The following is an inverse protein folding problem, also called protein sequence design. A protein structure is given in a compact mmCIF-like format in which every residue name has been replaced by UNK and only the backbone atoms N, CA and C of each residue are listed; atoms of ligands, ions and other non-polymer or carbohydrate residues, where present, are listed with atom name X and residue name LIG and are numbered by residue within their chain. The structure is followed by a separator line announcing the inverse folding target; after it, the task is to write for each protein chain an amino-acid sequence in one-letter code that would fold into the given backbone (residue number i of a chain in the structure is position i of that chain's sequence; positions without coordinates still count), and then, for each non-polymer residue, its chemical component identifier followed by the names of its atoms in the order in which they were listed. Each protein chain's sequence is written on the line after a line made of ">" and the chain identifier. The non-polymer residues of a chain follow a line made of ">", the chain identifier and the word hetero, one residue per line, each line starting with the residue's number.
data_IF_194161628168
#
_entry.id   IF_194161628168
#
_cell.length_a   1.000
_cell.length_b   1.000
_cell.length_c   1.000
_cell.angle_alpha   90.00
_cell.angle_beta   90.00
_cell.angle_gamma   90.00
#
_symmetry.space_group_name_H-M   'P 1'
#
loop_
_entity.id
_entity.type
_entity.pdbx_description
1 polymer ?
#
# COMPACT_ATOMS: atom_id res chain seq x y z
N UNK A 1 9.31 -18.30 7.05
CA UNK A 1 8.33 -17.63 6.34
C UNK A 1 7.49 -16.48 6.87
N UNK A 2 7.08 -15.43 5.90
CA UNK A 2 6.67 -14.16 5.87
C UNK A 2 5.03 -14.28 6.88
N UNK A 3 5.00 -13.68 8.25
CA UNK A 3 3.78 -13.77 8.58
C UNK A 3 2.73 -13.16 7.61
N UNK A 4 1.65 -13.92 8.12
CA UNK A 4 0.70 -13.60 7.42
C UNK A 4 -0.95 -12.90 8.72
N UNK A 5 -1.48 -12.18 7.85
CA UNK A 5 -2.63 -11.47 8.88
C UNK A 5 -3.69 -11.48 7.50
N UNK A 6 -5.11 -11.78 8.75
CA UNK A 6 -5.89 -11.42 8.29
C UNK A 6 -6.82 -9.92 7.35
N UNK A 7 -6.79 -10.19 6.09
CA UNK A 7 -7.07 -8.83 5.13
C UNK A 7 -8.45 -8.35 5.54
N UNK A 8 -8.67 -7.68 7.18
CA UNK A 8 -10.04 -6.95 7.00
C UNK A 8 -11.28 -8.30 6.64
N UNK A 9 -12.59 -7.01 6.51
CA UNK A 9 -13.84 -7.89 6.40
C UNK A 9 -13.20 -8.83 5.18
N UNK A 10 -12.31 -8.92 3.68
CA UNK A 10 -11.89 -9.63 2.88
C UNK A 10 -12.06 -11.40 3.20
N UNK A 11 -11.03 -11.49 4.51
CA UNK A 11 -11.04 -12.91 4.98
C UNK A 11 -9.60 -13.39 4.21
N UNK A 12 -9.46 -12.55 3.05
CA UNK A 12 -7.80 -13.01 3.17
C UNK A 12 -7.32 -13.22 3.83
N UNK A 13 -6.11 -13.96 3.85
CA UNK A 13 -5.09 -14.28 4.36
C UNK A 13 -3.88 -13.76 3.64
N UNK A 14 -3.25 -12.61 3.80
CA UNK A 14 -2.24 -11.70 3.16
C UNK A 14 -0.76 -11.86 3.98
N UNK A 15 0.11 -11.95 3.35
CA UNK A 15 1.63 -11.52 3.75
C UNK A 15 1.91 -9.79 4.40
N UNK A 16 2.32 -10.12 5.38
CA UNK A 16 2.55 -8.38 5.88
C UNK A 16 3.54 -7.67 5.02
N UNK A 17 4.50 -8.45 4.11
CA UNK A 17 5.13 -7.83 2.83
C UNK A 17 4.37 -8.21 1.58
N UNK A 18 4.17 -7.05 0.76
CA UNK A 18 3.68 -7.03 -0.43
C UNK A 18 4.48 -6.54 -1.89
N UNK A 19 4.10 -7.15 -2.84
CA UNK A 19 4.94 -6.96 -3.65
C UNK A 19 4.40 -5.52 -4.82
N UNK A 20 4.67 -4.15 -4.84
CA UNK A 20 4.05 -3.10 -5.08
C UNK A 20 4.80 -3.29 -6.72
N UNK A 21 3.70 -3.63 -7.82
CA UNK A 21 4.24 -3.10 -9.08
C UNK A 21 5.03 -1.65 -10.02
N UNK A 22 4.72 -0.59 -8.99
CA UNK A 22 5.15 0.68 -9.24
C UNK A 22 6.43 0.61 -10.21
N UNK A 23 7.33 -0.20 -9.96
CA UNK A 23 8.73 -0.22 -10.19
C UNK A 23 8.79 -0.08 -12.19
N UNK A 24 7.87 -1.51 -12.13
CA UNK A 24 7.80 -1.90 -13.07
C UNK A 24 6.91 -1.15 -14.60
N UNK A 25 6.79 0.31 -13.94
CA UNK A 25 5.84 1.34 -15.06
C UNK A 25 6.93 2.09 -15.39
N UNK A 26 8.66 1.50 -15.05
CA UNK A 26 9.77 2.45 -15.63
C UNK A 26 10.23 3.67 -14.69
N UNK A 27 9.71 3.48 -13.57
CA UNK A 27 10.03 4.67 -12.46
C UNK A 27 11.70 4.48 -12.28
N UNK A 28 12.32 5.77 -12.21
CA UNK A 28 13.38 5.69 -11.30
C UNK A 28 14.69 4.67 -12.51
N UNK A 29 14.38 5.28 -13.52
CA UNK A 29 15.32 4.45 -15.16
C UNK A 29 16.76 5.04 -14.66
N UNK A 30 16.69 6.07 -14.44
CA UNK A 30 18.57 6.53 -13.42
C UNK A 30 19.23 5.44 -12.79
N UNK A 31 19.02 4.67 -12.28
CA UNK A 31 19.40 3.64 -11.73
C UNK A 31 19.82 2.07 -12.34
N UNK A 32 20.04 2.20 -13.99
CA UNK A 32 20.43 1.26 -14.88
C UNK A 32 19.01 0.38 -14.50
N UNK A 33 17.92 0.73 -14.16
CA UNK A 33 16.51 0.26 -14.34
C UNK A 33 15.65 1.06 -15.25
N UNK A 34 15.12 -0.11 -16.18
CA UNK A 34 14.16 0.25 -17.72
C UNK A 34 13.60 -1.33 -18.23
N UNK A 35 12.07 -1.25 -16.93
CA UNK A 35 11.12 -2.29 -17.60
C UNK A 35 10.91 -2.58 -18.95
N UNK A 36 11.12 -1.42 -19.87
CA UNK A 36 10.51 -1.76 -21.47
C UNK A 36 11.77 -1.99 -22.09
N UNK A 37 12.86 -2.80 -21.85
CA UNK A 37 13.78 -3.22 -22.49
C UNK A 37 13.49 -4.53 -22.46
N UNK A 38 13.93 -5.41 -23.23
CA UNK A 38 13.89 -7.07 -23.14
C UNK A 38 14.26 -7.50 -21.53
N UNK A 39 15.49 -6.59 -21.65
CA UNK A 39 16.58 -7.66 -20.08
C UNK A 39 15.84 -7.22 -18.70
N UNK A 40 15.20 -5.68 -18.82
CA UNK A 40 14.80 -5.27 -17.43
C UNK A 40 13.17 -5.83 -17.43
N UNK A 41 12.47 -6.43 -18.73
CA UNK A 41 11.52 -6.70 -18.31
C UNK A 41 11.79 -8.02 -17.99
N UNK A 42 12.15 -9.01 -18.47
CA UNK A 42 12.81 -10.49 -17.84
C UNK A 42 13.46 -10.32 -16.75
N UNK A 43 13.81 -9.04 -16.01
CA UNK A 43 14.48 -9.32 -14.37
C UNK A 43 13.10 -8.73 -13.97
N UNK A 44 12.42 -8.25 -14.26
CA UNK A 44 11.44 -7.93 -13.45
C UNK A 44 10.35 -9.17 -13.47
N UNK A 45 10.07 -9.59 -14.27
CA UNK A 45 9.17 -11.17 -14.53
C UNK A 45 10.28 -12.02 -13.32
N UNK A 46 11.35 -11.89 -13.62
CA UNK A 46 12.24 -12.83 -12.49
C UNK A 46 12.19 -12.53 -10.95
N UNK A 47 11.67 -10.85 -10.87
CA UNK A 47 11.83 -10.70 -9.28
C UNK A 47 10.27 -10.70 -9.02
N UNK A 48 8.93 -11.28 -9.71
CA UNK A 48 7.32 -11.59 -9.43
C UNK A 48 7.87 -12.92 -8.93
N UNK A 49 8.70 -13.59 -9.80
CA UNK A 49 8.90 -15.13 -9.26
C UNK A 49 9.53 -15.45 -8.40
N UNK A 50 10.48 -14.49 -7.86
CA UNK A 50 11.15 -14.84 -6.40
C UNK A 50 10.42 -14.05 -5.34
N UNK A 51 9.53 -12.91 -5.89
CA UNK A 51 8.77 -12.82 -4.52
C UNK A 51 7.79 -13.77 -4.29
N UNK A 52 7.30 -14.70 -5.34
CA UNK A 52 6.18 -15.75 -5.34
C UNK A 52 6.55 -16.63 -4.33
N UNK A 53 7.61 -17.27 -5.15
CA UNK A 53 8.99 -18.60 -4.55
C UNK A 53 9.31 -17.90 -3.18
N UNK A 54 9.58 -16.62 -2.68
CA UNK A 54 9.46 -16.87 -0.77
C UNK A 54 7.99 -16.49 -0.43
N UNK A 55 7.20 -16.83 -1.00
CA UNK A 55 5.79 -16.71 -0.15
C UNK A 55 4.63 -15.44 -0.18
N UNK A 56 5.37 -14.49 -0.93
CA UNK A 56 4.55 -13.15 -0.72
C UNK A 56 3.19 -13.62 -1.72
N UNK A 57 2.04 -13.07 -1.24
CA UNK A 57 1.51 -13.63 -1.83
C UNK A 57 0.42 -12.62 -2.04
N UNK A 58 0.45 -10.93 -1.95
CA UNK A 58 -0.35 -10.04 -2.27
C UNK A 58 0.40 -9.35 -2.96
N UNK A 59 0.03 -8.64 -4.79
CA UNK A 59 0.62 -8.03 -5.63
C UNK A 59 0.02 -7.08 -6.11
N UNK A 60 0.35 -5.62 -5.93
CA UNK A 60 -0.61 -4.66 -6.36
C UNK A 60 0.11 -3.65 -7.68
N UNK A 61 -0.83 -3.51 -8.19
CA UNK A 61 -0.27 -2.61 -9.91
C UNK A 61 -0.90 -1.40 -9.87
N UNK A 62 -1.10 -0.79 -10.65
CA UNK A 62 -2.36 -0.18 -11.63
C UNK A 62 -1.79 0.26 -13.19
N UNK A 63 -3.11 0.52 -13.83
CA UNK A 63 -2.89 0.55 -15.78
C UNK A 63 -1.81 1.96 -15.72
N UNK A 64 -2.20 3.08 -15.38
CA UNK A 64 -0.90 4.10 -14.77
C UNK A 64 0.13 3.82 -14.56
N UNK A 65 0.49 2.42 -14.21
CA UNK A 65 2.01 2.57 -13.90
C UNK A 65 2.62 1.64 -15.78
N UNK A 66 3.27 2.78 -15.96
CA UNK A 66 3.96 2.72 -17.33
C UNK A 66 2.77 2.72 -18.67
N UNK A 67 1.66 3.24 -18.42
CA UNK A 67 0.53 2.84 -19.15
C UNK A 67 0.21 1.56 -19.53
N UNK A 68 0.42 0.49 -18.73
CA UNK A 68 -0.24 -0.91 -18.83
C UNK A 68 1.22 -1.62 -18.80
N UNK A 69 2.06 -0.86 -18.83
CA UNK A 69 3.85 -1.73 -18.73
C UNK A 69 3.36 -2.91 -17.65
N UNK A 70 3.34 -1.90 -16.18
CA UNK A 70 3.31 -3.07 -15.32
C UNK A 70 2.21 -4.19 -14.90
N UNK A 71 1.31 -3.58 -15.22
CA UNK A 71 0.03 -5.20 -15.31
C UNK A 71 0.51 -6.00 -16.26
N UNK A 72 1.16 -5.49 -17.56
CA UNK A 72 1.15 -6.64 -18.59
C UNK A 72 2.83 -7.54 -18.02
N UNK A 73 3.46 -6.90 -17.41
CA UNK A 73 4.65 -7.69 -16.47
C UNK A 73 3.81 -8.61 -15.60
N UNK A 74 3.58 -8.02 -14.81
CA UNK A 74 2.50 -9.10 -13.78
C UNK A 74 1.62 -9.98 -14.74
N UNK A 75 0.92 -10.01 -15.74
CA UNK A 75 0.06 -10.74 -16.50
C UNK A 75 0.98 -11.95 -16.64
N UNK A 76 2.19 -11.49 -17.63
CA UNK A 76 3.37 -12.48 -18.01
C UNK A 76 3.91 -13.51 -17.03
N UNK A 77 4.26 -13.05 -15.70
CA UNK A 77 4.71 -13.50 -14.47
C UNK A 77 3.56 -14.53 -14.19
N UNK A 78 2.24 -14.13 -13.72
CA UNK A 78 1.49 -14.77 -13.16
C UNK A 78 1.20 -15.87 -13.82
N UNK A 79 1.19 -16.11 -14.80
CA UNK A 79 1.00 -17.03 -16.01
C UNK A 79 1.18 -18.42 -15.47
N UNK A 80 -0.12 -19.04 -14.68
CA UNK A 80 0.39 -20.59 -14.59
C UNK A 80 0.53 -20.57 -13.02
N UNK A 81 0.22 -19.51 -12.47
CA UNK A 81 0.72 -19.10 -11.00
C UNK A 81 -0.26 -18.00 -10.53
N UNK A 82 -1.30 -17.55 -11.47
CA UNK A 82 -2.27 -16.79 -11.07
C UNK A 82 -3.24 -17.13 -9.61
N UNK A 83 -3.24 -17.93 -9.01
CA UNK A 83 -3.67 -18.72 -7.56
C UNK A 83 -2.73 -18.46 -6.79
N UNK A 84 -0.87 -18.16 -6.59
CA UNK A 84 -0.38 -18.24 -5.62
C UNK A 84 -0.74 -16.78 -4.98
N UNK A 85 -1.49 -15.75 -5.73
CA UNK A 85 -1.58 -14.34 -5.38
C UNK A 85 -2.35 -13.66 -5.41
N UNK A 86 -2.76 -12.73 -4.64
CA UNK A 86 -4.13 -11.64 -4.62
C UNK A 86 -3.67 -10.71 -5.05
N UNK A 87 -4.43 -10.44 -6.21
CA UNK A 87 -3.85 -9.23 -7.38
C UNK A 87 -4.62 -7.90 -7.15
N UNK A 88 -4.16 -6.88 -6.84
CA UNK A 88 -4.71 -5.63 -6.56
C UNK A 88 -4.42 -5.02 -7.58
N UNK A 89 -5.42 -4.03 -8.45
CA UNK A 89 -5.03 -3.23 -9.65
C UNK A 89 -6.11 -2.32 -9.31
N UNK A 90 -6.35 -0.90 -10.09
CA UNK A 90 -6.72 0.12 -9.72
C UNK A 90 -7.60 0.84 -11.01
N UNK A 91 -8.44 1.77 -11.14
CA UNK A 91 -9.34 2.68 -11.63
C UNK A 91 -9.26 4.03 -11.59
N UNK A 92 -9.32 4.98 -12.84
CA UNK A 92 -9.56 6.29 -12.12
C UNK A 92 -10.93 6.63 -12.10
N UNK A 93 -10.95 7.59 -11.81
CA UNK A 93 -12.56 8.27 -10.95
C UNK A 93 -12.69 10.31 -11.64
N UNK A 94 -11.78 10.12 -12.49
CA UNK A 94 -11.78 12.03 -12.96
C UNK A 94 -13.28 12.03 -13.52
N UNK A 95 -13.41 13.64 -13.17
CA UNK A 95 -14.82 14.59 -13.29
C UNK A 95 -15.24 14.28 -14.56
N UNK A 96 -14.56 13.54 -15.64
CA UNK A 96 -14.97 13.11 -17.02
C UNK A 96 -15.05 11.41 -17.05
N UNK A 97 -15.12 10.52 -16.01
CA UNK A 97 -15.23 9.25 -15.90
C UNK A 97 -16.36 9.03 -15.46
N UNK A 98 -16.83 8.05 -16.82
CA UNK A 98 -17.92 7.50 -16.69
C UNK A 98 -18.35 5.94 -15.94
N UNK A 99 -19.48 5.60 -15.57
CA UNK A 99 -19.56 3.65 -15.27
C UNK A 99 -18.83 3.25 -16.79
N UNK A 100 -19.26 3.71 -17.39
CA UNK A 100 -19.14 2.73 -19.05
C UNK A 100 -17.31 3.11 -18.91
N UNK A 101 -16.61 3.46 -18.71
CA UNK A 101 -15.06 4.18 -18.92
C UNK A 101 -14.41 3.10 -17.63
N UNK A 102 -14.99 2.94 -16.32
CA UNK A 102 -14.71 2.31 -15.15
C UNK A 102 -14.40 0.87 -15.27
N UNK A 103 -15.73 0.57 -16.06
CA UNK A 103 -16.13 -1.09 -16.54
C UNK A 103 -14.70 -1.28 -17.84
N UNK A 104 -14.76 -0.50 -19.18
CA UNK A 104 -13.83 -0.36 -19.90
C UNK A 104 -12.13 -0.23 -19.55
N UNK A 105 -11.94 0.38 -18.93
CA UNK A 105 -10.82 0.10 -17.88
C UNK A 105 -10.40 -0.97 -16.90
N UNK A 106 -11.40 -1.80 -16.11
CA UNK A 106 -10.84 -2.72 -15.77
C UNK A 106 -11.01 -4.13 -16.69
N UNK A 107 -11.39 -4.25 -17.95
CA UNK A 107 -11.61 -5.24 -18.45
C UNK A 107 -10.16 -4.97 -19.38
N UNK A 108 -9.59 -3.89 -19.54
CA UNK A 108 -8.60 -3.44 -20.38
C UNK A 108 -7.47 -4.31 -19.52
N UNK A 109 -7.83 -4.00 -18.19
CA UNK A 109 -6.81 -4.22 -16.91
C UNK A 109 -6.42 -5.48 -16.64
N UNK A 110 -7.67 -6.07 -17.16
CA UNK A 110 -8.00 -7.94 -17.09
C UNK A 110 -7.29 -8.68 -17.99
N UNK A 111 -7.71 -7.88 -19.26
CA UNK A 111 -6.65 -8.26 -20.59
C UNK A 111 -5.40 -8.26 -20.45
N UNK A 112 -4.69 -7.22 -19.75
CA UNK A 112 -3.18 -6.69 -19.52
C UNK A 112 -2.36 -8.00 -18.68
N UNK A 113 -3.39 -8.13 -17.77
CA UNK A 113 -2.95 -8.91 -16.30
C UNK A 113 -3.31 -10.42 -17.20
N UNK A 114 -3.57 -10.77 -17.95
CA UNK A 114 -4.16 -11.99 -18.77
C UNK A 114 -4.55 -13.31 -17.64
N UNK A 115 -5.65 -12.33 -17.12
CA UNK A 115 -6.54 -12.97 -15.98
C UNK A 115 -8.33 -12.74 -16.09
N UNK A 116 -8.88 -13.71 -15.88
CA UNK A 116 -10.32 -13.84 -15.39
C UNK A 116 -11.08 -12.29 -14.68
N UNK A 117 -10.21 -12.45 -13.31
CA UNK A 117 -10.77 -11.37 -12.27
C UNK A 117 -9.24 -11.03 -11.86
N UNK A 118 -9.97 -10.02 -10.85
CA UNK A 118 -8.98 -9.73 -10.16
C UNK A 118 -9.19 -9.73 -8.67
N UNK A 119 -8.51 -9.62 -7.28
CA UNK A 119 -8.61 -10.12 -5.98
C UNK A 119 -9.38 -8.59 -5.66
N UNK A 120 -8.61 -7.57 -5.93
CA UNK A 120 -9.48 -6.18 -5.37
C UNK A 120 -8.84 -5.43 -6.07
N UNK A 121 -9.79 -4.41 -6.67
CA UNK A 121 -10.08 -2.98 -7.19
C UNK A 121 -9.89 -1.79 -6.60
N UNK A 122 -9.55 -0.63 -6.30
CA UNK A 122 -9.15 0.25 -6.27
C UNK A 122 -9.47 1.70 -7.03
N UNK A 123 -10.47 2.67 -6.38
CA UNK A 123 -10.31 3.67 -6.98
C UNK A 123 -8.89 4.91 -6.47
N UNK A 124 -7.92 5.09 -8.20
CA UNK A 124 -6.58 5.15 -7.68
C UNK A 124 -6.80 6.86 -7.58
N UNK A 125 -6.79 6.75 -6.41
CA UNK A 125 -6.70 8.85 -5.38
C UNK A 125 -5.62 9.09 -4.39
N UNK A 126 -5.09 10.16 -4.74
CA UNK A 126 -4.41 11.12 -4.03
C UNK A 126 -4.90 11.81 -2.66
N UNK A 127 -6.03 12.55 -3.27
CA UNK A 127 -6.82 13.58 -2.52
C UNK A 127 -8.52 13.54 -2.80
N UNK A 128 -9.13 13.31 -2.38
CA UNK A 128 -10.56 13.00 -2.95
C UNK A 128 -10.98 15.25 -2.21
N UNK A 129 -11.97 15.73 -3.04
CA UNK A 129 -12.72 16.16 -3.16
C UNK A 129 -14.27 15.51 -2.59
N UNK A 130 -14.94 16.92 -2.06
CA UNK A 130 -16.98 16.77 -1.94
C UNK A 130 -16.92 15.83 -2.97
N UNK A 131 -16.64 16.87 -4.02
CA UNK A 131 -17.55 16.45 -5.95
C UNK A 131 -17.13 15.14 -6.24
N UNK A 132 -15.73 14.59 -5.96
CA UNK A 132 -15.39 13.69 -6.27
C UNK A 132 -15.87 11.99 -5.57
N UNK A 133 -16.37 12.45 -4.21
CA UNK A 133 -16.64 11.42 -3.35
C UNK A 133 -18.13 11.61 -3.86
N UNK A 134 -19.17 12.58 -4.10
CA UNK A 134 -20.24 12.57 -4.62
C UNK A 134 -20.30 11.82 -6.16
N UNK A 135 -19.57 11.78 -6.93
CA UNK A 135 -19.49 11.06 -8.30
C UNK A 135 -19.08 9.81 -7.83
N UNK A 136 -18.12 9.75 -7.32
CA UNK A 136 -17.88 8.19 -7.21
C UNK A 136 -19.40 7.45 -6.50
N UNK A 137 -19.63 8.05 -5.52
CA UNK A 137 -21.06 7.47 -4.74
C UNK A 137 -22.43 7.59 -5.52
N UNK A 138 -22.43 8.81 -6.36
CA UNK A 138 -23.37 8.91 -7.17
C UNK A 138 -23.96 8.94 -8.75
N UNK A 139 -23.09 9.01 -9.19
CA UNK A 139 -22.51 8.90 -10.94
C UNK A 139 -22.67 7.53 -11.52
N UNK A 140 -22.83 6.57 -11.09
CA UNK A 140 -22.56 4.83 -11.57
C UNK A 140 -21.25 4.18 -11.10
N UNK A 141 -20.24 5.28 -10.99
CA UNK A 141 -18.98 4.78 -11.07
C UNK A 141 -18.16 3.59 -9.37
N UNK A 142 -19.55 3.61 -8.63
CA UNK A 142 -19.01 2.57 -7.27
C UNK A 142 -19.98 1.58 -8.01
N UNK A 143 -21.32 1.67 -8.64
CA UNK A 143 -21.73 0.70 -8.70
C UNK A 143 -21.73 -0.11 -10.12
N UNK A 144 -20.85 0.39 -10.95
CA UNK A 144 -20.06 -0.68 -12.26
C UNK A 144 -18.86 -0.99 -11.20
N UNK A 145 -18.25 -0.71 -10.59
CA UNK A 145 -17.22 -1.82 -9.93
C UNK A 145 -18.39 -3.00 -8.71
N UNK A 146 -19.57 -2.94 -8.10
CA UNK A 146 -20.20 -3.68 -8.14
C UNK A 146 -20.92 -4.71 -8.80
N UNK A 147 -20.84 -3.95 -10.04
CA UNK A 147 -21.65 -4.66 -10.52
C UNK A 147 -20.73 -5.75 -11.58
N UNK A 148 -19.12 -5.93 -11.87
CA UNK A 148 -18.59 -6.44 -11.89
C UNK A 148 -17.94 -7.04 -10.58
N UNK A 149 -17.91 -6.91 -9.23
CA UNK A 149 -17.99 -7.79 -8.62
C UNK A 149 -18.80 -9.26 -8.50
N UNK A 150 -20.15 -8.42 -9.26
CA UNK A 150 -21.54 -9.55 -9.03
C UNK A 150 -21.35 -10.66 -10.17
N UNK A 151 -20.51 -9.95 -11.19
CA UNK A 151 -20.09 -10.87 -12.73
C UNK A 151 -18.68 -11.66 -12.29
N UNK A 152 -18.07 -11.97 -11.16
CA UNK A 152 -16.95 -12.08 -10.69
C UNK A 152 -15.63 -11.86 -11.22
N UNK A 153 -15.85 -10.82 -11.56
CA UNK A 153 -14.54 -9.79 -12.34
C UNK A 153 -13.43 -9.06 -11.09
N UNK A 154 -14.37 -8.97 -10.03
CA UNK A 154 -13.62 -8.28 -9.19
C UNK A 154 -13.68 -9.00 -7.75
N UNK A 155 -13.37 -9.26 -6.82
CA UNK A 155 -13.54 -9.70 -5.52
C UNK A 155 -13.97 -9.02 -4.46
N UNK A 156 -13.34 -7.64 -4.51
CA UNK A 156 -13.10 -6.86 -3.06
C UNK A 156 -12.99 -5.48 -3.68
N UNK A 157 -14.05 -4.46 -3.69
CA UNK A 157 -13.36 -2.69 -3.99
C UNK A 157 -12.96 -2.11 -2.72
N UNK A 158 -12.05 -1.55 -3.39
CA UNK A 158 -11.26 0.03 -2.55
C UNK A 158 -11.12 1.28 -3.25
N UNK A 159 -10.39 1.90 -2.10
CA UNK A 159 -9.86 3.07 -2.56
C UNK A 159 -8.34 3.41 -2.24
N UNK A 160 -7.30 4.22 -3.00
CA UNK A 160 -6.16 4.79 -2.54
C UNK A 160 -6.03 6.38 -1.98
N UNK A 161 -5.30 6.48 -1.00
CA UNK A 161 -5.37 7.77 -0.94
C UNK A 161 -4.16 7.97 -0.60
N UNK A 162 -3.39 9.51 -0.82
CA UNK A 162 -2.36 10.00 -0.34
C UNK A 162 -2.68 11.27 0.87
N UNK A 163 -4.08 11.40 0.98
CA UNK A 163 -4.19 12.77 1.86
C UNK A 163 -5.15 12.41 2.83
N UNK A 164 -5.24 11.39 4.17
CA UNK A 164 -5.43 10.37 4.47
C UNK A 164 -7.17 10.69 4.89
N UNK A 165 -7.09 11.99 5.64
CA UNK A 165 -8.27 12.73 5.73
C UNK A 165 -9.60 12.77 5.20
N UNK A 166 -8.89 13.06 3.41
CA UNK A 166 -9.72 13.04 2.58
C UNK A 166 -10.57 11.99 2.44
N UNK A 167 -10.25 10.64 3.39
CA UNK A 167 -10.70 9.44 2.46
C UNK A 167 -12.02 8.78 3.85
N UNK A 168 -12.51 10.02 4.81
CA UNK A 168 -13.36 9.90 5.78
C UNK A 168 -14.84 9.54 5.34
N UNK A 169 -15.17 10.27 4.41
CA UNK A 169 -16.41 10.36 3.42
C UNK A 169 -16.74 8.78 2.93
N UNK A 170 -15.42 8.28 2.39
CA UNK A 170 -15.58 6.81 1.51
C UNK A 170 -15.47 5.67 2.60
N UNK A 171 -14.98 5.76 3.65
CA UNK A 171 -15.24 5.03 5.09
C UNK A 171 -16.34 4.70 5.71
N UNK A 172 -16.81 5.79 6.22
CA UNK A 172 -18.02 5.99 6.48
C UNK A 172 -19.36 5.26 5.59
N UNK A 173 -18.81 4.93 4.35
CA UNK A 173 -20.46 4.74 3.30
C UNK A 173 -20.62 3.22 3.91
N UNK A 174 -19.23 2.51 4.75
CA UNK A 174 -19.46 1.25 4.56
C UNK A 174 -19.46 0.08 3.47
N UNK A 175 -19.49 0.89 2.25
CA UNK A 175 -19.36 0.29 0.94
C UNK A 175 -17.84 -0.41 0.46
N UNK A 176 -17.09 -0.41 0.75
CA UNK A 176 -15.34 -0.63 0.13
C UNK A 176 -15.06 -1.63 1.83
N UNK A 177 -14.36 -2.25 0.53
CA UNK A 177 -13.81 -3.45 1.70
C UNK A 177 -11.97 -3.11 2.09
N UNK A 178 -11.05 -2.65 1.20
CA UNK A 178 -9.93 -1.68 1.57
C UNK A 178 -9.46 -0.82 1.17
N UNK A 179 -8.67 -0.03 1.93
CA UNK A 179 -7.91 1.27 1.66
C UNK A 179 -6.67 0.82 1.41
N UNK A 180 -6.25 1.20 0.68
CA UNK A 180 -4.47 1.85 0.40
C UNK A 180 -3.91 3.15 0.90
N UNK A 181 -3.14 3.47 2.15
CA UNK A 181 -3.03 4.58 2.31
C UNK A 181 -1.41 5.12 2.25
N UNK A 182 -0.85 6.01 1.88
CA UNK A 182 0.14 6.72 2.36
C UNK A 182 0.87 7.07 4.06
N UNK A 183 1.46 5.70 4.23
CA UNK A 183 1.91 5.85 5.71
C UNK A 183 3.06 5.64 6.00
N UNK A 184 4.23 6.39 6.64
CA UNK A 184 5.53 5.98 7.21
C UNK A 184 6.44 6.43 7.89
N UNK A 185 7.48 5.98 8.10
CA UNK A 185 8.20 6.91 9.41
C UNK A 185 8.23 8.28 9.30
N UNK A 186 8.38 9.23 8.19
CA UNK A 186 8.04 10.88 7.81
C UNK A 186 6.82 11.29 7.45
N UNK A 187 5.86 10.60 7.09
CA UNK A 187 4.27 10.70 6.57
C UNK A 187 3.52 9.83 7.63
N UNK A 188 2.87 10.47 9.05
CA UNK A 188 2.34 9.93 9.97
C UNK A 188 0.63 9.73 9.57
N UNK A 189 0.34 11.06 8.86
CA UNK A 189 -1.35 11.82 8.81
C UNK A 189 -2.07 10.55 9.31
N UNK A 190 -1.62 9.58 8.59
CA UNK A 190 -2.62 7.97 8.32
C UNK A 190 -2.79 7.92 9.57
N UNK A 191 -2.16 7.50 10.78
CA UNK A 191 -2.13 7.15 12.03
C UNK A 191 -2.97 8.06 12.67
N UNK A 192 -3.11 9.35 12.86
CA UNK A 192 -3.73 10.57 13.35
C UNK A 192 -5.37 10.36 12.58
N UNK A 193 -5.68 10.13 11.39
CA UNK A 193 -7.06 10.36 10.72
C UNK A 193 -8.14 9.34 10.37
N UNK A 194 -7.06 8.30 10.27
CA UNK A 194 -7.65 7.25 9.08
C UNK A 194 -7.56 5.47 9.60
N UNK A 195 -6.49 5.22 10.04
CA UNK A 195 -6.09 3.94 10.35
C UNK A 195 -6.51 3.26 11.69
N UNK A 196 -7.80 4.28 12.41
CA UNK A 196 -8.41 3.71 13.58
C UNK A 196 -9.50 3.04 13.07
N UNK A 197 -10.55 4.40 11.89
CA UNK A 197 -11.62 4.41 11.45
C UNK A 197 -12.16 3.40 10.67
N UNK A 198 -10.39 3.00 9.68
CA UNK A 198 -10.64 1.95 9.23
C UNK A 198 -10.43 0.57 9.69
N UNK A 199 -9.91 0.43 10.84
CA UNK A 199 -9.76 -0.50 12.07
C UNK A 199 -11.26 -0.95 12.09
N UNK A 200 -11.98 0.10 12.67
CA UNK A 200 -13.33 0.16 13.60
C UNK A 200 -14.21 -0.56 12.46
N UNK A 201 -13.71 -0.40 11.30
CA UNK A 201 -14.51 -0.41 9.89
C UNK A 201 -14.29 -2.05 9.27
N UNK A 202 -13.33 -2.78 10.25
CA UNK A 202 -12.94 -4.14 9.44
C UNK A 202 -12.15 -3.78 8.08
N UNK A 203 -11.80 -3.06 7.57
CA UNK A 203 -10.92 -2.97 6.29
C UNK A 203 -10.22 -3.31 6.42
N UNK A 204 -9.46 -3.87 5.08
CA UNK A 204 -8.22 -4.35 4.76
C UNK A 204 -7.00 -3.30 4.25
N UNK A 205 -5.98 -2.88 5.52
CA UNK A 205 -5.76 -1.75 4.93
C UNK A 205 -4.30 -2.20 4.27
N UNK A 206 -3.76 -1.46 3.18
CA UNK A 206 -2.86 -1.88 2.54
C UNK A 206 -1.71 0.07 2.87
N UNK A 207 -0.46 0.03 2.88
CA UNK A 207 0.24 0.77 3.57
C UNK A 207 1.22 0.83 1.69
N UNK A 208 0.96 2.24 0.89
CA UNK A 208 2.41 2.55 -0.34
C UNK A 208 3.20 3.50 0.48
N UNK A 209 4.22 3.41 -0.23
CA UNK A 209 5.25 4.47 0.47
C UNK A 209 5.74 4.06 1.59
N UNK A 210 5.77 2.59 2.21
CA UNK A 210 6.31 2.19 3.38
C UNK A 210 7.74 2.60 3.88
N UNK A 211 8.45 2.50 2.61
CA UNK A 211 10.28 2.91 2.85
C UNK A 211 10.14 4.77 2.02
N UNK A 212 9.15 5.23 2.75
CA UNK A 212 9.59 6.87 1.73
C UNK A 212 9.72 7.36 1.21
N UNK A 213 9.56 6.67 -0.17
CA UNK A 213 10.15 6.96 -1.66
C UNK A 213 11.48 7.19 -1.75
N UNK A 214 12.56 7.26 -0.63
CA UNK A 214 14.14 7.68 -0.78
C UNK A 214 14.18 8.63 0.10
N UNK A 215 13.24 9.37 0.65
CA UNK A 215 12.99 10.44 1.65
C UNK A 215 13.74 10.77 2.35
N UNK A 216 13.69 9.51 3.47
CA UNK A 216 14.10 9.29 4.76
C UNK A 216 15.82 9.05 4.44
N UNK A 217 16.05 8.46 3.02
CA UNK A 217 17.28 8.43 2.38
C UNK A 217 18.27 10.05 2.79
N UNK A 218 17.73 10.74 1.45
CA UNK A 218 17.84 11.47 1.79
C UNK A 218 18.24 12.66 2.58
N UNK A 219 17.23 12.65 3.77
CA UNK A 219 17.61 13.19 4.47
C UNK A 219 18.58 12.70 5.70
N UNK A 220 18.63 11.53 5.45
CA UNK A 220 19.80 10.87 6.55
C UNK A 220 21.27 11.12 5.76
N UNK A 221 21.13 11.20 4.76
CA UNK A 221 22.43 11.36 3.74
C UNK A 221 23.12 13.08 4.17
N UNK A 222 21.86 14.02 4.36
CA UNK A 222 22.57 15.11 4.53
C UNK A 222 22.37 15.76 5.90
N UNK A 223 21.91 14.80 6.95
CA UNK A 223 21.93 15.70 8.16
C UNK A 223 22.52 14.65 8.87
N UNK A 224 23.00 13.13 8.91
CA UNK A 224 23.24 12.47 9.58
C UNK A 224 24.04 11.33 8.75
N UNK A 225 25.15 11.37 8.08
CA UNK A 225 25.94 11.13 7.16
C UNK A 225 26.77 9.62 7.61
N UNK A 226 26.93 9.62 9.27
CA UNK A 226 27.56 8.22 9.65
C UNK A 226 26.96 7.49 10.00
N UNK A 227 25.63 8.00 10.61
CA UNK A 227 24.41 7.38 11.50
C UNK A 227 23.98 6.38 10.25
N UNK A 228 23.82 6.82 8.44
CA UNK A 228 22.81 6.33 7.31
C UNK A 228 24.09 5.35 6.95
N UNK A 229 25.58 5.50 7.56
CA UNK A 229 26.72 4.53 6.70
C UNK A 229 26.93 3.35 7.76
N UNK A 230 26.24 3.60 9.13
CA UNK A 230 26.34 2.52 10.08
C UNK A 230 24.96 1.44 9.69
N UNK A 231 24.06 2.13 9.35
CA UNK A 231 22.60 1.68 9.74
C UNK A 231 22.12 1.25 7.94
N UNK A 232 20.83 0.11 7.81
CA UNK A 232 19.93 0.10 6.89
C UNK A 232 19.19 1.13 7.14
N UNK A 233 18.99 2.15 6.80
CA UNK A 233 17.44 3.36 6.57
C UNK A 233 16.42 2.61 6.10
N UNK A 234 15.99 1.87 4.53
CA UNK A 234 15.38 1.07 4.44
C UNK A 234 14.76 0.17 5.18
N UNK A 235 15.35 -0.53 6.06
CA UNK A 235 15.55 -1.35 7.35
C UNK A 235 14.54 -0.70 8.07
N UNK A 236 15.15 0.50 9.11
CA UNK A 236 14.49 1.35 9.37
C UNK A 236 13.10 1.56 9.59
N UNK A 237 12.62 2.18 8.38
CA UNK A 237 11.59 2.37 7.67
C UNK A 237 10.56 1.72 7.35
N UNK A 238 10.85 0.26 6.91
CA UNK A 238 10.31 -0.39 6.87
C UNK A 238 9.80 -0.86 8.37
N UNK A 239 10.54 -1.79 9.12
CA UNK A 239 10.12 -2.01 10.64
C UNK A 239 9.09 -1.20 11.09
N UNK A 240 9.02 0.00 10.78
CA UNK A 240 8.19 1.41 11.24
C UNK A 240 6.65 0.60 11.12
N UNK A 241 6.75 0.48 9.55
CA UNK A 241 5.47 0.69 9.12
C UNK A 241 5.08 -1.05 9.65
N UNK A 242 5.79 -2.14 9.67
CA UNK A 242 5.63 -3.19 9.94
C UNK A 242 5.42 -3.45 12.09
N UNK A 243 5.97 -2.45 12.27
CA UNK A 243 5.43 -2.18 13.95
C UNK A 243 3.58 -1.83 14.22
N UNK A 244 3.02 -1.02 13.31
CA UNK A 244 1.70 -0.61 13.20
C UNK A 244 0.66 -2.11 13.13
N UNK A 245 0.01 -2.29 13.89
CA UNK A 245 -1.21 -3.30 13.84
C UNK A 245 -2.23 -3.34 13.38
N UNK A 246 -2.24 -2.01 13.02
CA UNK A 246 -3.91 -1.66 12.17
C UNK A 246 -3.10 -1.36 10.53
N UNK A 247 -1.84 -1.63 10.34
CA UNK A 247 -1.42 -1.99 9.09
C UNK A 247 -1.37 -3.50 9.08
N UNK A 248 -2.06 -4.15 7.69
CA UNK A 248 -2.25 -5.46 7.12
C UNK A 248 -0.85 -5.86 5.95
N UNK A 249 -0.79 -4.54 5.37
CA UNK A 249 -0.07 -4.92 3.91
C UNK A 249 1.24 -3.84 4.05
N UNK A 250 2.42 -4.12 4.15
CA UNK A 250 3.54 -3.12 3.61
C UNK A 250 3.66 -3.05 1.95
N UNK A 251 2.78 -2.40 1.13
CA UNK A 251 3.19 -2.95 -0.57
C UNK A 251 4.57 -1.77 -0.70
N UNK A 252 5.72 -2.97 -1.20
CA UNK A 252 6.97 -2.43 -1.20
C UNK A 252 7.37 -2.68 -2.76
N UNK A 253 7.34 -1.77 -3.59
CA UNK A 253 7.99 -1.42 -4.98
C UNK A 253 10.08 -2.04 -4.72
N UNK A 254 9.81 -3.28 -5.70
CA UNK A 254 10.84 -4.09 -5.49
C UNK A 254 11.20 -3.97 -7.07
N UNK A 255 12.62 -4.12 -7.56
CA UNK A 255 12.74 -4.22 -8.80
C UNK A 255 13.46 -5.16 -9.12
N UNK A 256 14.48 -6.26 -8.12
CA UNK A 256 15.70 -6.81 -8.37
C UNK A 256 15.06 -8.18 -7.49
N UNK A 257 15.24 -9.29 -7.66
CA UNK A 257 15.44 -10.50 -7.04
C UNK A 257 16.21 -10.35 -5.88
N UNK A 258 17.09 -9.60 -5.71
CA UNK A 258 17.93 -9.49 -4.09
C UNK A 258 17.21 -8.42 -3.53
N UNK A 259 16.82 -7.16 -3.57
CA UNK A 259 15.72 -6.81 -2.78
C UNK A 259 14.52 -7.56 -2.08
N UNK A 260 14.08 -8.19 -2.96
CA UNK A 260 13.01 -9.49 -2.38
C UNK A 260 13.70 -10.06 -1.20
N UNK A 261 14.71 -10.82 -1.67
CA UNK A 261 15.14 -11.91 0.06
C UNK A 261 15.34 -10.80 0.69
N UNK A 262 16.16 -9.54 0.29
CA UNK A 262 16.75 -8.45 1.70
C UNK A 262 14.87 -8.30 2.38
N UNK A 263 14.24 -7.79 1.74
CA UNK A 263 13.17 -7.20 2.59
C UNK A 263 11.78 -8.47 3.19
N UNK A 264 12.17 -10.06 2.41
CA UNK A 264 11.81 -10.98 2.75
C UNK A 264 12.48 -11.57 4.04
N UNK A 265 13.65 -11.35 4.31
CA UNK A 265 14.67 -11.78 5.21
C UNK A 265 14.37 -10.82 6.65
N UNK A 266 14.00 -9.58 6.01
CA UNK A 266 13.48 -8.67 7.29
C UNK A 266 12.16 -8.81 7.99
N UNK A 267 10.87 -9.16 7.27
CA UNK A 267 9.77 -9.51 7.19
C UNK A 267 9.25 -10.50 7.94
N UNK A 268 10.38 -12.10 7.91
CA UNK A 268 10.28 -12.92 7.86
C UNK A 268 10.89 -13.28 9.81
N UNK A 269 12.33 -12.37 10.39
CA UNK A 269 12.72 -12.22 11.25
C UNK A 269 12.24 -11.23 12.39
N UNK A 270 11.42 -10.01 11.75
CA UNK A 270 11.13 -8.79 12.34
C UNK A 270 9.91 -9.06 13.61
N UNK A 271 10.01 -9.03 14.57
CA UNK A 271 9.77 -9.21 15.63
C UNK A 271 9.43 -7.86 16.78
N UNK A 272 8.13 -6.62 16.30
CA UNK A 272 8.15 -5.36 16.85
C UNK A 272 8.11 -5.77 18.30
N UNK A 273 8.96 -4.84 19.11
CA UNK A 273 9.08 -5.01 20.40
C UNK A 273 7.72 -3.83 21.13
N UNK A 274 7.18 -3.76 20.42
CA UNK A 274 5.75 -2.58 20.70
C UNK A 274 5.17 -2.17 19.48
N UNK A 275 3.74 -1.91 20.01
CA UNK A 275 2.57 -1.14 18.53
C UNK A 275 2.96 0.17 18.23
N UNK A 276 3.10 0.18 17.10
CA UNK A 276 2.97 2.08 16.86
C UNK A 276 1.86 2.69 17.41
N UNK A 277 1.05 1.79 17.13
CA UNK A 277 -0.59 2.41 17.78
C UNK A 277 -0.67 2.96 19.07
N UNK A 278 0.42 2.29 19.72
CA UNK A 278 0.28 2.44 20.97
C UNK A 278 1.16 3.58 21.62
N UNK A 279 1.59 4.08 20.79
CA UNK A 279 2.74 5.15 21.26
C UNK A 279 2.42 6.82 21.46
N UNK A 280 0.85 7.02 21.24
CA UNK A 280 0.28 7.98 21.29
C UNK A 280 -0.25 8.13 22.96
N UNK A 281 -0.60 6.85 23.93
CA UNK A 281 -0.71 6.19 25.04
C UNK A 281 0.16 6.72 25.61
N UNK A 282 1.57 5.83 25.57
CA UNK A 282 2.87 5.53 25.82
C UNK A 282 3.36 7.38 26.48
N UNK A 283 3.20 8.26 25.13
CA UNK A 283 3.68 9.53 25.21
C UNK A 283 2.63 10.47 26.29
N UNK A 284 1.25 10.05 26.10
CA UNK A 284 0.80 10.77 27.01
C UNK A 284 1.05 10.49 28.65
N UNK A 285 1.52 9.20 28.99
CA UNK A 285 1.31 8.70 30.39
C UNK A 285 3.34 9.28 30.59
N UNK A 286 4.40 9.83 29.80
CA UNK A 286 5.09 10.32 30.31
C UNK A 286 5.31 11.76 30.35
N UNK A 287 4.27 12.37 29.44
CA UNK A 287 4.42 14.21 29.74
C UNK A 287 3.17 13.76 31.42
N UNK A 288 2.26 13.04 31.41
CA UNK A 288 1.71 13.13 32.85
C UNK A 288 2.83 13.00 33.86
N UNK A 289 3.97 12.16 33.68
CA UNK A 289 3.93 12.00 34.94
C UNK A 289 5.38 12.89 35.21
N UNK A 290 5.71 13.66 34.01
CA UNK A 290 6.73 14.67 34.51
C UNK A 290 6.06 16.17 34.50
N UNK A 291 4.48 16.37 34.16
CA UNK A 291 4.25 17.56 35.41
C UNK A 291 3.91 17.14 36.94
N UNK A 292 3.31 15.77 37.04
CA UNK A 292 3.32 15.43 38.32
C UNK A 292 4.85 15.57 39.17
N UNK A 293 6.32 15.35 38.45
CA UNK A 293 7.40 15.35 39.03
C UNK A 293 7.82 17.32 38.82
N UNK A 294 7.06 17.52 38.16
CA UNK A 294 7.41 18.98 38.05
C UNK A 294 6.91 19.99 39.38
N UNK A 295 6.19 19.54 40.18
CA UNK A 295 5.34 19.68 41.57
C UNK A 295 4.46 21.51 41.27
N UNK A 296 3.46 21.97 42.03
CA UNK A 296 2.64 23.35 41.41
C UNK A 296 4.05 23.94 41.63
N UNK A 297 3.93 24.76 40.39
CA UNK A 297 4.78 25.86 40.43
C UNK A 297 5.07 26.54 41.55
N UNK A 298 6.21 26.71 42.79
CA UNK A 298 6.17 27.61 44.03
C UNK A 298 5.60 29.09 43.31
N UNK A 299 4.74 29.71 44.06
CA UNK A 299 4.35 30.71 43.53
C UNK A 299 5.49 31.92 44.47
N UNK A 300 6.31 32.31 43.35
CA UNK A 300 7.17 33.33 43.97
C UNK A 300 6.58 34.41 44.67
N UNK A 301 6.53 34.63 46.35
CA UNK A 301 6.04 36.35 46.51
C UNK A 301 7.44 36.72 46.11
#
# INVERSE_FOLDING_TARGET
>A
MIPKVRFGRTGLEVTRLALGGFPFGGINRARNWDPFTPEGRATAVRTVHAALDAGINYVDTAPGYGSGNSESILGEALAGRRGEAYLATKVGYGAETSAEDVTASVLASLKRLQTDYVDVIQFHGGMYTPEQVEHILRDGLLEALLALKAQGRVRFVGFTVEEPWTARPLIATGAFDVIQVRYNLIYQAAALHVLNEATDADLGVAVMRPMTSGMLQRIASYLAPEWQAARDVYEVALKFVLSDRRVHVANVGMRWPEEVARNVALAETFAPPYDVADLPRLTAGIYRTEDEMAGPAKSRG
#
